data_IF_689937849733
#
_entry.id   IF_689937849733
#
_cell.length_a   1.000
_cell.length_b   1.000
_cell.length_c   1.000
_cell.angle_alpha   90.00
_cell.angle_beta   90.00
_cell.angle_gamma   90.00
#
_symmetry.space_group_name_H-M   'P 1'
#
loop_
_entity.id
_entity.type
_entity.pdbx_description
1 polymer ?
#
# COMPACT_ATOMS: atom_id res chain seq x y z
N UNK A 1 -52.60 -20.18 -29.78
CA UNK A 1 -50.94 -20.55 -30.24
C UNK A 1 -50.55 -21.26 -29.12
N UNK A 2 -49.81 -22.61 -29.89
CA UNK A 2 -49.19 -22.98 -28.64
C UNK A 2 -48.01 -22.64 -28.58
N UNK A 3 -46.98 -22.98 -27.52
CA UNK A 3 -46.17 -22.52 -26.95
C UNK A 3 -44.75 -23.00 -28.68
N UNK A 4 -45.41 -23.60 -28.76
CA UNK A 4 -44.46 -24.15 -29.78
C UNK A 4 -44.88 -23.50 -31.05
N UNK A 5 -45.38 -23.23 -31.37
CA UNK A 5 -45.95 -21.80 -32.93
C UNK A 5 -44.83 -21.08 -32.20
N UNK A 6 -44.77 -20.31 -31.03
CA UNK A 6 -44.48 -19.34 -30.70
C UNK A 6 -42.83 -18.78 -30.98
N UNK A 7 -42.56 -20.06 -30.39
CA UNK A 7 -41.15 -20.79 -30.90
C UNK A 7 -40.55 -20.78 -32.09
N UNK A 8 -41.46 -21.49 -32.97
CA UNK A 8 -41.23 -21.71 -34.50
C UNK A 8 -40.71 -20.05 -35.09
N UNK A 9 -42.22 -19.31 -35.01
CA UNK A 9 -42.39 -18.20 -35.57
C UNK A 9 -41.28 -17.31 -35.07
N UNK A 10 -40.87 -17.03 -33.65
CA UNK A 10 -39.49 -16.19 -33.53
C UNK A 10 -38.19 -16.68 -34.31
N UNK A 11 -37.94 -18.11 -34.13
CA UNK A 11 -36.74 -18.48 -34.90
C UNK A 11 -37.18 -18.39 -36.33
N UNK A 12 -38.17 -17.76 -36.91
CA UNK A 12 -38.42 -17.72 -38.18
C UNK A 12 -38.12 -16.23 -38.77
N UNK A 13 -38.57 -15.34 -37.61
CA UNK A 13 -38.24 -14.12 -37.61
C UNK A 13 -37.12 -13.51 -37.37
N UNK A 14 -35.89 -14.13 -36.68
CA UNK A 14 -34.81 -14.25 -36.39
C UNK A 14 -33.74 -14.72 -37.82
N UNK A 15 -34.05 -15.38 -38.83
CA UNK A 15 -33.31 -15.75 -39.77
C UNK A 15 -33.86 -14.76 -40.93
N UNK A 16 -34.42 -13.54 -40.95
CA UNK A 16 -34.89 -12.49 -42.07
C UNK A 16 -33.80 -11.71 -41.86
N UNK A 17 -33.38 -11.01 -43.14
CA UNK A 17 -31.78 -9.89 -43.00
C UNK A 17 -32.07 -8.77 -41.77
N UNK A 18 -33.92 -8.64 -41.85
CA UNK A 18 -33.89 -7.72 -40.50
C UNK A 18 -34.08 -8.61 -39.14
N UNK A 19 -34.06 -9.47 -38.35
CA UNK A 19 -33.78 -10.55 -37.63
C UNK A 19 -32.67 -10.66 -37.34
N UNK A 20 -31.59 -10.86 -38.45
CA UNK A 20 -30.49 -11.13 -37.62
C UNK A 20 -29.50 -9.76 -37.37
N UNK A 21 -29.96 -8.65 -37.97
CA UNK A 21 -29.42 -7.52 -37.85
C UNK A 21 -29.92 -6.89 -36.20
N UNK A 22 -31.41 -6.99 -35.83
CA UNK A 22 -31.58 -7.05 -34.42
C UNK A 22 -30.92 -7.84 -33.53
N UNK A 23 -30.57 -9.09 -34.12
CA UNK A 23 -29.89 -10.12 -33.08
C UNK A 23 -28.57 -9.29 -32.74
N UNK A 24 -27.77 -8.99 -34.29
CA UNK A 24 -26.59 -8.15 -34.09
C UNK A 24 -26.26 -7.27 -33.12
N UNK A 25 -27.16 -6.57 -33.23
CA UNK A 25 -27.49 -5.03 -32.38
C UNK A 25 -27.51 -5.61 -30.89
N UNK A 26 -28.49 -6.19 -30.19
CA UNK A 26 -28.94 -6.49 -29.17
C UNK A 26 -27.19 -7.05 -28.53
N UNK A 27 -26.88 -8.11 -29.18
CA UNK A 27 -25.36 -9.10 -29.22
C UNK A 27 -24.44 -7.62 -28.51
N UNK A 28 -24.23 -6.95 -29.65
CA UNK A 28 -23.56 -5.95 -29.32
C UNK A 28 -23.59 -4.71 -28.42
N UNK A 29 -25.13 -4.18 -28.01
CA UNK A 29 -25.20 -3.84 -26.95
C UNK A 29 -24.76 -4.41 -25.61
N UNK A 30 -24.98 -5.69 -25.56
CA UNK A 30 -25.12 -6.39 -24.43
C UNK A 30 -23.35 -6.78 -24.52
N UNK A 31 -22.75 -7.00 -24.92
CA UNK A 31 -21.12 -6.47 -25.12
C UNK A 31 -20.44 -5.37 -24.69
N UNK A 32 -21.20 -4.65 -25.10
CA UNK A 32 -20.66 -2.83 -24.99
C UNK A 32 -20.88 -2.63 -23.77
N UNK A 33 -22.12 -3.11 -22.54
CA UNK A 33 -22.71 -2.81 -21.38
C UNK A 33 -21.99 -3.73 -20.56
N UNK A 34 -21.44 -4.84 -20.57
CA UNK A 34 -20.66 -5.97 -20.70
C UNK A 34 -18.69 -5.27 -20.03
N UNK A 35 -18.47 -4.55 -21.38
CA UNK A 35 -17.09 -3.77 -21.53
C UNK A 35 -17.40 -2.90 -20.88
N UNK A 36 -18.60 -1.78 -20.48
CA UNK A 36 -18.55 -0.78 -19.65
C UNK A 36 -18.61 -1.30 -17.98
N UNK A 37 -19.50 -2.41 -17.49
CA UNK A 37 -19.12 -2.58 -16.61
C UNK A 37 -17.89 -3.13 -15.95
N UNK A 38 -18.14 -4.11 -16.79
CA UNK A 38 -16.01 -4.73 -16.43
C UNK A 38 -15.05 -3.57 -16.41
N UNK A 39 -14.67 -2.60 -17.60
CA UNK A 39 -13.82 -1.28 -17.26
C UNK A 39 -14.39 -0.45 -16.09
N UNK A 40 -15.53 0.16 -15.37
CA UNK A 40 -15.93 0.66 -14.42
C UNK A 40 -15.72 -0.11 -13.06
N UNK A 41 -16.21 -1.70 -13.02
CA UNK A 41 -15.99 -1.89 -11.61
C UNK A 41 -14.79 -3.32 -11.70
N UNK A 42 -14.22 -3.35 -12.50
CA UNK A 42 -13.73 -5.06 -12.49
C UNK A 42 -11.79 -4.60 -12.54
N UNK A 43 -11.87 -3.98 -13.84
CA UNK A 43 -10.65 -3.39 -14.50
C UNK A 43 -10.04 -1.78 -14.30
N UNK A 44 -11.19 -0.89 -13.28
CA UNK A 44 -10.66 0.07 -12.80
C UNK A 44 -9.34 -0.07 -12.38
N UNK A 45 -8.20 0.69 -12.93
CA UNK A 45 -6.74 0.68 -12.14
C UNK A 45 -6.96 1.37 -10.68
N UNK A 46 -6.65 0.86 -9.88
CA UNK A 46 -6.47 1.38 -8.49
C UNK A 46 -5.73 2.75 -8.66
N UNK A 47 -6.82 4.02 -8.88
CA UNK A 47 -6.05 5.00 -8.90
C UNK A 47 -5.80 5.48 -7.56
N UNK A 48 -4.34 5.00 -7.16
CA UNK A 48 -4.12 5.31 -5.67
C UNK A 48 -4.11 6.43 -5.60
N UNK A 49 -3.85 6.67 -4.39
CA UNK A 49 -4.10 8.26 -3.28
C UNK A 49 -3.09 9.26 -4.22
N UNK A 50 -2.95 10.28 -4.44
CA UNK A 50 -2.19 11.22 -4.79
C UNK A 50 -2.44 12.41 -4.15
N UNK A 51 -1.19 13.51 -3.95
CA UNK A 51 -1.03 14.32 -3.41
C UNK A 51 -2.45 15.43 -3.43
N UNK A 52 -2.97 15.92 -2.38
CA UNK A 52 -4.02 16.95 -2.09
C UNK A 52 -5.24 15.78 -1.66
N UNK A 53 -5.14 14.37 -1.53
CA UNK A 53 -6.08 13.57 -0.95
C UNK A 53 -5.84 13.21 0.48
N UNK A 54 -7.19 13.35 0.26
CA UNK A 54 -7.31 12.54 2.17
C UNK A 54 -6.91 11.18 2.15
N UNK A 55 -6.07 10.91 3.23
CA UNK A 55 -5.11 9.81 3.82
C UNK A 55 -6.34 8.91 4.49
N UNK A 56 -6.65 7.52 3.72
CA UNK A 56 -7.71 6.60 4.29
C UNK A 56 -7.20 6.49 5.77
N UNK A 57 -8.27 5.78 6.71
CA UNK A 57 -7.92 5.56 7.78
C UNK A 57 -7.70 4.05 7.61
N UNK A 58 -6.57 3.54 8.14
CA UNK A 58 -5.94 2.58 8.29
C UNK A 58 -5.14 1.98 9.76
N UNK A 59 -5.05 0.97 9.68
CA UNK A 59 -4.65 -0.12 11.11
C UNK A 59 -3.20 -1.15 10.49
N UNK A 60 -2.45 -0.98 11.58
CA UNK A 60 -0.95 -2.07 10.81
C UNK A 60 -0.84 -2.92 11.97
N UNK A 61 -0.38 -3.96 12.18
CA UNK A 61 0.53 -4.58 13.78
C UNK A 61 1.47 -4.45 13.55
N UNK A 62 2.30 -3.99 14.84
CA UNK A 62 3.19 -2.98 14.85
C UNK A 62 4.38 -4.25 14.83
N UNK A 63 5.62 -3.76 15.42
CA UNK A 63 6.57 -4.47 15.43
C UNK A 63 7.25 -3.68 17.65
N UNK A 64 7.61 -3.93 18.34
CA UNK A 64 8.44 -3.39 19.55
C UNK A 64 9.72 -4.23 19.97
N UNK A 65 10.75 -3.62 20.65
CA UNK A 65 11.82 -3.89 20.60
C UNK A 65 12.02 -4.11 21.94
N UNK A 66 12.50 -4.82 22.52
CA UNK A 66 12.64 -5.26 23.59
C UNK A 66 14.11 -6.30 23.90
N UNK A 67 14.79 -5.81 25.11
CA UNK A 67 15.92 -6.05 25.09
C UNK A 67 16.86 -6.47 24.18
N UNK A 68 17.38 -5.19 23.13
CA UNK A 68 17.56 -5.40 21.89
C UNK A 68 16.95 -6.37 20.58
N UNK A 69 15.87 -6.95 20.87
CA UNK A 69 15.81 -7.44 19.84
C UNK A 69 14.00 -7.15 19.69
N UNK A 70 13.82 -7.25 17.79
CA UNK A 70 12.39 -6.92 17.33
C UNK A 70 11.80 -8.19 17.99
N UNK A 71 10.39 -7.91 18.16
CA UNK A 71 9.45 -9.20 18.81
C UNK A 71 7.70 -8.33 18.46
N UNK A 72 7.04 -9.26 17.91
CA UNK A 72 5.76 -9.15 17.52
C UNK A 72 4.72 -8.21 19.10
N UNK A 73 4.39 -7.18 18.41
CA UNK A 73 3.84 -6.40 19.26
C UNK A 73 2.31 -6.91 19.34
N UNK A 74 1.60 -7.03 20.55
CA UNK A 74 0.08 -6.79 20.79
C UNK A 74 -0.45 -5.67 20.13
N UNK A 75 0.59 -4.99 19.98
CA UNK A 75 -0.05 -3.44 19.92
C UNK A 75 -0.39 -2.91 18.61
N UNK A 76 -1.37 -2.05 18.02
CA UNK A 76 -1.16 -1.77 16.76
C UNK A 76 -1.46 -0.12 16.44
N UNK A 77 -0.82 0.29 15.13
CA UNK A 77 -1.06 1.81 14.92
C UNK A 77 -1.90 1.75 13.79
N UNK A 78 -2.76 2.91 14.66
CA UNK A 78 -3.89 3.66 13.81
C UNK A 78 -3.93 4.71 13.15
N UNK A 79 -4.20 5.45 12.19
CA UNK A 79 -3.89 6.57 11.64
C UNK A 79 -4.51 7.41 11.97
N UNK A 80 -6.38 7.13 12.39
CA UNK A 80 -6.68 8.23 13.05
C UNK A 80 -6.62 8.68 14.45
N UNK A 81 -5.85 8.05 15.10
CA UNK A 81 -5.01 7.98 16.56
C UNK A 81 -4.05 9.35 16.49
N UNK A 82 -3.37 9.58 15.22
CA UNK A 82 -2.52 10.37 15.02
C UNK A 82 -2.66 11.31 14.32
N UNK A 83 -3.94 12.23 14.14
CA UNK A 83 -4.37 13.35 13.80
C UNK A 83 -3.75 14.58 14.27
N UNK A 84 -3.43 15.42 13.54
CA UNK A 84 -2.78 16.73 14.38
C UNK A 84 -1.22 16.82 14.53
N UNK A 85 -0.40 15.55 14.20
CA UNK A 85 0.87 15.00 13.75
C UNK A 85 1.12 14.95 11.88
N UNK A 86 2.21 15.15 12.06
CA UNK A 86 2.59 14.98 10.49
C UNK A 86 2.63 13.71 10.48
N UNK A 87 2.15 13.06 9.58
CA UNK A 87 2.90 11.45 9.57
C UNK A 87 3.32 11.11 8.21
N UNK A 88 4.84 10.63 8.93
CA UNK A 88 5.73 9.97 7.37
C UNK A 88 5.33 8.57 7.52
N UNK A 89 4.85 8.14 6.19
CA UNK A 89 4.91 6.44 5.75
C UNK A 89 6.32 5.98 5.25
N UNK A 90 6.82 4.95 5.44
CA UNK A 90 8.07 4.30 4.56
C UNK A 90 7.93 3.06 4.24
N UNK A 91 7.71 2.72 2.82
CA UNK A 91 7.46 1.09 2.79
C UNK A 91 8.60 0.69 2.39
N UNK A 92 9.12 -0.44 2.81
CA UNK A 92 10.09 -0.93 2.20
C UNK A 92 10.09 -2.75 2.30
N UNK A 93 11.28 -3.42 1.84
CA UNK A 93 10.80 -5.08 1.89
C UNK A 93 12.29 -5.33 2.15
N UNK A 94 12.52 -6.46 2.71
CA UNK A 94 13.28 -7.26 3.22
C UNK A 94 14.47 -7.31 2.34
N UNK A 95 14.51 -7.82 0.86
CA UNK A 95 15.29 -7.30 -0.48
C UNK A 95 15.09 -6.50 -0.79
N UNK A 96 15.06 -4.77 -0.30
CA UNK A 96 15.07 -3.64 -1.53
C UNK A 96 16.35 -3.06 -0.35
N UNK A 97 17.63 -3.24 -1.12
CA UNK A 97 18.47 -2.59 -0.76
C UNK A 97 18.53 -1.04 -0.42
N UNK A 98 17.89 -0.14 -1.34
CA UNK A 98 17.95 1.24 -1.47
C UNK A 98 16.73 1.38 -0.14
N UNK A 99 16.02 0.63 0.53
CA UNK A 99 15.41 0.74 1.45
C UNK A 99 16.07 0.98 2.55
N UNK A 100 16.75 -0.21 3.01
CA UNK A 100 17.56 -0.31 4.11
C UNK A 100 18.27 0.68 4.36
N UNK A 101 19.05 1.43 3.56
CA UNK A 101 19.87 2.51 3.41
C UNK A 101 19.43 3.62 3.85
N UNK A 102 17.98 3.77 3.53
CA UNK A 102 16.97 5.13 4.09
C UNK A 102 16.60 5.20 5.58
N UNK A 103 16.24 3.82 5.86
CA UNK A 103 15.59 3.81 6.71
C UNK A 103 16.41 4.51 8.26
N UNK A 104 17.58 4.63 8.54
CA UNK A 104 18.12 5.42 9.65
C UNK A 104 17.61 7.37 9.57
N UNK A 105 17.28 7.54 8.08
CA UNK A 105 16.79 9.16 8.17
C UNK A 105 15.42 9.15 8.35
N UNK A 106 15.05 8.18 8.65
CA UNK A 106 13.52 8.46 9.04
C UNK A 106 13.22 8.20 10.95
N UNK A 107 14.48 7.46 11.25
CA UNK A 107 14.50 7.32 12.29
C UNK A 107 15.13 8.58 13.00
N UNK A 108 16.38 9.19 12.26
CA UNK A 108 16.38 10.81 13.03
C UNK A 108 15.62 11.98 12.02
N UNK A 109 15.23 11.35 11.41
CA UNK A 109 13.60 12.83 11.87
C UNK A 109 12.67 12.52 12.79
N UNK A 110 12.25 11.21 12.82
CA UNK A 110 11.49 11.29 14.31
C UNK A 110 12.22 11.86 15.41
N UNK A 111 13.49 11.39 15.77
CA UNK A 111 14.49 11.81 16.97
C UNK A 111 14.21 12.90 17.21
N UNK A 112 14.54 14.27 16.32
CA UNK A 112 14.36 15.14 15.90
C UNK A 112 12.77 16.37 16.47
N UNK A 113 11.87 15.49 15.91
CA UNK A 113 10.66 16.09 15.43
C UNK A 113 9.71 15.49 16.29
N UNK A 114 9.92 14.38 16.94
CA UNK A 114 9.03 13.49 17.48
C UNK A 114 7.28 14.52 18.40
N UNK A 115 7.56 15.29 18.99
CA UNK A 115 6.64 15.88 19.33
C UNK A 115 5.11 16.24 18.18
N UNK A 116 5.68 16.46 17.32
CA UNK A 116 5.09 16.78 15.77
C UNK A 116 4.52 16.32 14.83
N UNK A 117 5.78 15.15 14.67
CA UNK A 117 5.59 14.14 13.89
C UNK A 117 5.45 12.50 14.02
N UNK A 118 5.07 11.57 13.63
CA UNK A 118 5.21 10.71 13.49
C UNK A 118 5.41 9.78 12.25
N UNK A 119 6.52 8.53 12.68
CA UNK A 119 7.40 8.01 11.75
C UNK A 119 6.73 6.77 11.66
N UNK A 120 6.20 5.53 10.99
CA UNK A 120 5.96 4.32 10.64
C UNK A 120 6.94 3.68 9.12
N UNK A 121 7.84 2.68 9.82
CA UNK A 121 8.33 2.02 8.73
C UNK A 121 7.67 0.79 8.44
N UNK A 122 6.91 0.54 7.55
CA UNK A 122 6.07 -0.18 7.14
C UNK A 122 6.44 -1.58 5.92
N UNK A 123 6.86 -2.62 6.40
CA UNK A 123 6.73 -3.84 5.42
C UNK A 123 5.77 -3.99 4.58
N UNK A 124 6.03 -3.86 3.04
CA UNK A 124 5.01 -4.44 2.46
C UNK A 124 5.03 -5.09 1.89
N UNK A 125 6.20 -6.28 2.11
CA UNK A 125 6.43 -7.65 1.48
C UNK A 125 5.36 -8.49 1.71
N UNK A 126 4.46 -8.93 0.67
CA UNK A 126 4.10 -9.67 0.26
C UNK A 126 4.52 -11.35 0.94
N UNK A 127 3.92 -11.98 1.37
CA UNK A 127 4.22 -13.35 1.90
C UNK A 127 5.20 -14.17 2.42
N UNK A 128 5.78 -13.00 3.05
CA UNK A 128 6.72 -13.33 4.67
C UNK A 128 6.04 -13.33 5.16
N UNK A 129 6.06 -14.50 6.59
CA UNK A 129 5.12 -14.15 7.65
C UNK A 129 5.99 -13.57 8.91
N UNK A 130 4.98 -13.01 10.26
CA UNK A 130 5.39 -11.84 10.86
C UNK A 130 7.15 -12.69 11.86
N UNK A 131 6.43 -14.04 11.76
CA UNK A 131 7.98 -14.75 12.70
C UNK A 131 9.48 -14.36 11.77
N UNK A 132 9.16 -15.08 10.20
CA UNK A 132 10.37 -14.64 9.56
C UNK A 132 10.79 -13.40 9.05
N UNK A 133 9.98 -12.10 9.75
CA UNK A 133 10.00 -10.89 9.24
C UNK A 133 10.80 -10.65 10.61
N UNK A 134 10.57 -10.55 11.78
CA UNK A 134 11.31 -10.78 12.95
C UNK A 134 12.55 -11.18 12.84
N UNK A 135 12.73 -12.39 12.63
CA UNK A 135 13.92 -13.17 12.46
C UNK A 135 14.74 -12.25 11.66
N UNK A 136 14.61 -11.68 10.27
CA UNK A 136 15.20 -10.80 9.60
C UNK A 136 15.87 -9.54 10.23
N UNK A 137 14.66 -8.95 11.03
CA UNK A 137 15.01 -7.76 11.45
C UNK A 137 16.15 -7.76 12.76
N UNK A 138 16.29 -9.33 13.37
CA UNK A 138 17.01 -9.51 14.48
C UNK A 138 18.48 -10.33 13.86
N UNK A 139 18.34 -10.16 12.62
CA UNK A 139 19.54 -10.63 11.92
C UNK A 139 20.06 -12.36 11.62
N UNK A 140 18.36 -12.73 12.34
CA UNK A 140 18.75 -14.69 12.09
C UNK A 140 18.52 -14.89 10.88
N UNK A 141 17.43 -14.48 9.87
CA UNK A 141 16.94 -15.04 8.95
C UNK A 141 17.58 -14.71 7.91
N UNK A 142 18.38 -15.95 7.15
CA UNK A 142 18.56 -15.78 5.86
C UNK A 142 19.75 -14.50 5.52
N UNK A 143 20.25 -13.91 6.07
CA UNK A 143 21.02 -12.60 5.79
C UNK A 143 22.43 -13.19 4.97
N UNK A 144 22.06 -12.82 4.00
CA UNK A 144 22.83 -13.44 2.61
C UNK A 144 24.57 -12.96 2.87
N UNK A 145 24.84 -12.32 4.38
CA UNK A 145 25.87 -12.17 4.92
C UNK A 145 26.12 -11.86 6.20
N UNK A 146 26.83 -12.08 7.16
CA UNK A 146 26.85 -11.71 8.57
C UNK A 146 27.41 -9.67 8.12
N UNK A 147 28.07 -9.65 7.10
CA UNK A 147 28.40 -7.97 6.59
C UNK A 147 27.19 -7.06 6.11
N UNK A 148 26.20 -7.96 5.58
CA UNK A 148 25.29 -7.26 5.84
C UNK A 148 24.03 -6.97 6.32
N UNK A 149 24.10 -7.57 7.57
CA UNK A 149 23.84 -6.79 8.55
C UNK A 149 24.39 -6.39 9.37
N UNK A 150 26.08 -6.78 9.57
CA UNK A 150 26.26 -5.58 10.43
C UNK A 150 26.63 -4.17 9.93
N UNK A 151 25.82 -4.38 8.40
CA UNK A 151 26.27 -2.98 7.75
C UNK A 151 24.67 -2.13 7.57
N UNK A 152 23.53 -2.80 8.05
CA UNK A 152 22.51 -2.21 7.77
C UNK A 152 21.43 -2.16 9.12
N UNK A 153 21.85 -3.58 9.96
CA UNK A 153 20.46 -3.61 10.87
C UNK A 153 21.25 -3.83 12.29
N UNK A 154 22.43 -3.23 12.57
CA UNK A 154 23.09 -3.61 13.82
C UNK A 154 22.61 -2.07 14.84
N UNK A 155 21.86 -1.10 14.47
CA UNK A 155 21.40 -0.26 14.89
C UNK A 155 19.87 -0.11 14.98
N UNK A 156 19.02 -0.91 14.16
CA UNK A 156 17.85 -0.53 14.47
C UNK A 156 17.15 -1.44 16.09
N UNK A 157 18.43 -2.06 16.58
CA UNK A 157 17.22 -2.02 17.73
C UNK A 157 17.14 -0.80 18.87
N UNK A 158 17.95 0.08 18.27
CA UNK A 158 18.44 1.63 19.08
C UNK A 158 16.86 2.47 18.49
N UNK A 159 16.40 2.50 17.58
CA UNK A 159 15.71 2.91 16.87
C UNK A 159 13.90 3.12 17.40
N UNK A 160 13.81 4.54 17.84
CA UNK A 160 12.49 4.89 18.38
C UNK A 160 11.01 5.23 17.54
N UNK A 161 11.41 4.90 16.21
CA UNK A 161 10.03 5.20 15.39
C UNK A 161 9.54 3.76 14.89
N UNK A 162 8.23 4.07 14.97
CA UNK A 162 7.43 2.90 14.75
C UNK A 162 7.86 2.17 13.72
N UNK A 163 7.92 0.12 14.24
CA UNK A 163 7.65 -0.67 12.97
C UNK A 163 6.67 -0.83 13.16
N UNK A 164 6.34 -0.96 11.39
CA UNK A 164 4.90 -1.83 11.24
C UNK A 164 4.81 -2.96 10.30
N UNK A 165 4.27 -3.93 10.12
CA UNK A 165 3.95 -4.70 8.77
C UNK A 165 2.53 -4.52 7.84
N UNK A 166 2.80 -4.78 6.84
CA UNK A 166 1.21 -4.78 5.85
C UNK A 166 0.38 -5.90 6.27
N UNK A 167 -1.04 -6.12 6.43
CA UNK A 167 -1.77 -7.18 6.43
C UNK A 167 -2.24 -7.41 5.29
N UNK A 168 -2.54 -8.48 4.29
CA UNK A 168 -3.55 -8.48 3.32
C UNK A 168 -5.17 -8.30 3.90
N UNK A 169 -4.88 -8.52 5.02
CA UNK A 169 -6.63 -9.31 5.46
C UNK A 169 -7.49 -7.67 5.61
N UNK A 170 -6.62 -7.04 6.18
CA UNK A 170 -7.40 -5.96 6.53
C UNK A 170 -6.89 -4.60 6.35
N UNK A 171 -7.23 -3.76 5.32
CA UNK A 171 -7.19 -2.34 4.27
C UNK A 171 -6.00 -2.50 3.77
N UNK A 172 -5.39 -2.89 2.20
CA UNK A 172 -4.34 -2.94 1.56
C UNK A 172 -3.86 -1.26 1.59
N UNK A 173 -3.01 -1.22 2.56
CA UNK A 173 -2.07 -0.20 2.75
C UNK A 173 -1.54 0.14 1.77
N UNK A 174 -1.29 -0.37 0.62
CA UNK A 174 -0.11 -0.43 -0.23
C UNK A 174 -0.79 -0.30 -1.56
N UNK A 175 -2.25 -0.71 -1.98
CA UNK A 175 -2.96 -0.20 -3.05
C UNK A 175 -3.65 0.74 -2.60
N UNK A 176 -3.86 1.30 -1.42
CA UNK A 176 -4.88 2.57 -1.26
C UNK A 176 -3.79 3.97 -1.84
N UNK A 177 -2.22 3.60 -1.84
CA UNK A 177 -1.11 4.47 -2.01
C UNK A 177 -0.53 4.31 -3.47
N UNK A 178 -1.50 3.30 -4.35
CA UNK A 178 -1.15 2.77 -5.26
C UNK A 178 0.88 2.73 -5.13
N UNK A 179 1.06 2.13 -4.21
CA UNK A 179 2.48 1.52 -3.82
C UNK A 179 2.21 0.79 -5.09
N UNK A 180 2.85 1.20 -6.33
CA UNK A 180 3.56 -0.32 -7.37
C UNK A 180 4.85 -1.23 -6.61
N UNK A 181 5.14 -1.72 -7.91
CA UNK A 181 6.08 -2.53 -7.32
C UNK A 181 7.44 -2.48 -6.83
N UNK A 182 7.53 -0.89 -7.04
CA UNK A 182 8.95 -0.38 -6.97
C UNK A 182 8.96 0.19 -5.88
N UNK A 183 9.71 -0.47 -4.74
CA UNK A 183 10.05 0.06 -3.37
C UNK A 183 11.04 1.14 -3.44
N UNK A 184 12.02 1.92 -2.82
CA UNK A 184 10.81 2.15 -1.69
C UNK A 184 9.95 3.21 -1.73
N UNK A 185 8.94 3.81 -1.52
CA UNK A 185 7.63 4.76 -1.27
C UNK A 185 7.56 5.22 0.00
N UNK A 186 7.75 6.92 0.05
CA UNK A 186 7.60 7.39 1.29
C UNK A 186 5.95 8.27 1.09
N UNK A 187 4.98 8.37 1.80
CA UNK A 187 3.91 9.13 1.86
C UNK A 187 4.08 10.11 2.66
N UNK A 188 4.24 11.44 2.81
CA UNK A 188 4.24 12.50 3.91
C UNK A 188 2.61 12.71 3.96
N UNK A 189 1.56 13.01 5.08
CA UNK A 189 0.53 13.54 5.69
C UNK A 189 0.01 14.24 6.57
N UNK A 190 -0.39 15.34 5.94
CA UNK A 190 -0.07 16.67 6.98
C UNK A 190 -0.94 16.34 7.83
N UNK A 191 -1.06 17.92 9.18
CA UNK A 191 -1.75 17.72 10.16
C UNK A 191 -3.32 17.61 9.68
N UNK A 192 -3.71 18.36 8.83
CA UNK A 192 -5.23 17.81 8.58
C UNK A 192 -5.34 16.48 7.90
N UNK A 193 -4.79 15.22 7.64
CA UNK A 193 -4.71 14.65 7.31
C UNK A 193 -4.79 14.51 5.61
N UNK A 194 -4.34 15.02 4.99
CA UNK A 194 -4.07 15.28 3.37
C UNK A 194 -3.22 14.61 3.09
N UNK A 195 -2.57 13.96 2.31
CA UNK A 195 -1.34 13.69 1.45
C UNK A 195 -0.67 14.57 1.39
N UNK A 196 0.21 15.18 1.56
CA UNK A 196 0.75 16.40 1.24
C UNK A 196 2.36 15.92 0.13
N UNK A 197 3.01 14.95 0.36
CA UNK A 197 3.62 14.12 -0.67
C UNK A 197 3.50 12.99 -0.62
N UNK A 198 3.73 12.22 -2.32
CA UNK A 198 3.98 11.38 -2.83
C UNK A 198 5.52 10.59 -3.11
N UNK A 199 6.35 9.74 -2.84
CA UNK A 199 7.45 10.00 -2.97
C UNK A 199 7.95 8.68 -3.67
N UNK A 200 8.65 8.00 -4.12
CA UNK A 200 8.71 6.81 -4.87
C UNK A 200 10.48 7.25 -5.58
N UNK A 201 10.82 6.25 -4.79
CA UNK A 201 12.46 6.13 -5.10
C UNK A 201 12.76 6.46 -3.41
N UNK A 202 14.28 6.05 -3.25
CA UNK A 202 14.82 6.62 -1.88
C UNK A 202 15.19 8.47 -1.97
N UNK A 203 15.38 8.25 -0.45
CA UNK A 203 15.08 9.98 0.02
C UNK A 203 16.04 10.36 1.18
N UNK A 204 17.06 10.82 0.26
CA UNK A 204 18.37 11.57 1.53
C UNK A 204 17.20 12.23 3.33
N UNK A 205 17.93 12.28 3.94
CA UNK A 205 17.64 13.04 5.29
C UNK A 205 17.09 14.48 4.57
N UNK A 206 17.57 14.90 4.29
CA UNK A 206 17.58 16.99 4.59
C UNK A 206 16.60 17.09 3.12
N UNK A 207 15.85 15.95 2.18
CA UNK A 207 14.96 15.92 1.89
C UNK A 207 13.74 15.78 2.14
N UNK A 208 13.84 14.49 2.79
CA UNK A 208 12.82 14.16 3.77
C UNK A 208 12.43 15.85 4.90
N UNK A 209 13.46 16.23 5.36
CA UNK A 209 13.09 17.15 6.27
C UNK A 209 12.28 18.36 5.54
N UNK A 210 12.99 18.45 4.52
CA UNK A 210 12.50 19.69 3.53
C UNK A 210 10.99 19.75 3.60
N UNK A 211 10.63 18.33 2.82
CA UNK A 211 8.90 18.07 3.05
C UNK A 211 7.87 17.85 4.26
N UNK A 212 8.71 17.92 5.32
CA UNK A 212 7.87 17.76 6.62
C UNK A 212 7.93 19.11 7.44
N UNK A 213 9.60 19.52 7.38
CA UNK A 213 8.72 20.97 8.26
C UNK A 213 8.16 22.30 7.68
N UNK A 214 8.13 22.24 6.77
CA UNK A 214 6.87 23.13 6.33
C UNK A 214 5.12 23.04 6.91
N UNK A 215 4.98 21.88 7.25
CA UNK A 215 3.91 20.90 7.52
C UNK A 215 3.65 20.83 8.95
N UNK A 216 4.53 21.71 9.89
CA UNK A 216 4.63 21.01 11.56
C UNK A 216 4.10 22.65 12.52
#
# INVERSE_FOLDING_TARGET
MSLTEKIKNFWNACKTPKGLQIIAWTLASVVLAGSLVYYNFIDKPLEGKKKGDGCPDFTLSTFEIKDKDFQLSDKTFRFSDHKGKVLVLNFWATNCQPCKEEIPHFNELYENYASDVEVVIINGQGGISPENLVQFMNGNAGATSEKEYQTYYQYWEEFTCTFARYEPSNNDVLSMFAVTPALPVTVVVDRQGLIAELIQGSITYERLEGYVTPLI
#
